data_IF_136178368549
#
_entry.id   IF_136178368549
#
_cell.length_a   1.000
_cell.length_b   1.000
_cell.length_c   1.000
_cell.angle_alpha   90.00
_cell.angle_beta   90.00
_cell.angle_gamma   90.00
#
_symmetry.space_group_name_H-M   'P 1'
#
loop_
_entity.id
_entity.type
_entity.pdbx_description
1 polymer ?
#
# COMPACT_ATOMS: atom_id res chain seq x y z
N UNK A 1 13.91 -14.33 -6.05
CA UNK A 1 14.00 -15.28 -5.20
C UNK A 1 12.90 -16.34 -5.72
N UNK A 2 11.50 -16.18 -5.36
CA UNK A 2 10.30 -16.54 -5.38
C UNK A 2 10.24 -17.65 -6.63
N UNK A 3 10.02 -16.84 -7.61
CA UNK A 3 9.87 -16.53 -8.49
C UNK A 3 11.41 -17.34 -9.79
N UNK A 4 12.18 -17.14 -9.58
CA UNK A 4 13.37 -18.37 -9.67
C UNK A 4 13.40 -19.56 -9.42
N UNK A 5 12.69 -19.83 -7.82
CA UNK A 5 12.27 -21.41 -7.19
C UNK A 5 11.32 -21.50 -7.96
N UNK A 6 10.21 -20.78 -8.69
CA UNK A 6 8.49 -21.50 -8.93
C UNK A 6 9.15 -21.81 -10.86
N UNK A 7 10.02 -21.38 -11.25
CA UNK A 7 10.33 -21.45 -12.56
C UNK A 7 11.42 -22.24 -13.31
N UNK A 8 11.57 -23.07 -12.03
CA UNK A 8 12.27 -24.86 -12.14
C UNK A 8 11.12 -25.74 -12.34
N UNK A 9 10.20 -25.62 -12.11
CA UNK A 9 9.13 -26.82 -12.46
C UNK A 9 7.82 -25.94 -12.81
N UNK A 10 7.30 -24.95 -12.85
CA UNK A 10 6.56 -24.61 -13.56
C UNK A 10 5.95 -22.94 -14.39
N UNK A 11 5.25 -22.86 -15.13
CA UNK A 11 4.94 -21.56 -15.79
C UNK A 11 4.37 -20.98 -15.84
N UNK A 12 3.52 -21.32 -14.54
CA UNK A 12 2.10 -20.23 -14.18
C UNK A 12 2.18 -20.45 -12.91
N UNK A 13 1.95 -19.36 -12.23
CA UNK A 13 1.97 -19.47 -10.76
C UNK A 13 0.39 -18.65 -10.38
N UNK A 14 -0.37 -19.03 -9.71
CA UNK A 14 -1.79 -18.34 -9.32
C UNK A 14 -1.24 -17.62 -7.36
N UNK A 15 -1.17 -16.17 -8.10
CA UNK A 15 -1.41 -15.14 -6.86
C UNK A 15 -2.51 -14.95 -6.40
N UNK A 16 -2.26 -13.98 -4.60
CA UNK A 16 -3.01 -13.51 -4.22
C UNK A 16 -3.22 -11.81 -4.22
N UNK A 17 -2.47 -11.83 -5.16
CA UNK A 17 -2.52 -9.80 -5.94
C UNK A 17 -4.08 -9.61 -5.60
N UNK A 18 -4.08 -8.34 -5.37
CA UNK A 18 -5.45 -7.78 -5.76
C UNK A 18 -6.58 -8.15 -4.34
N UNK A 19 -6.30 -9.14 -3.74
CA UNK A 19 -7.46 -9.49 -2.24
C UNK A 19 -7.91 -8.32 -1.24
N UNK A 20 -6.33 -7.75 -1.09
CA UNK A 20 -5.98 -7.09 0.40
C UNK A 20 -6.91 -5.53 -0.16
N UNK A 21 -6.77 -5.32 -1.82
CA UNK A 21 -7.38 -4.11 -2.18
C UNK A 21 -9.11 -4.16 -2.61
N UNK A 22 -9.41 -5.65 -2.90
CA UNK A 22 -10.80 -6.00 -2.98
C UNK A 22 -11.44 -6.19 -1.86
N UNK A 23 -11.26 -6.68 -0.72
CA UNK A 23 -11.56 -7.17 0.75
C UNK A 23 -11.10 -6.31 1.70
N UNK A 24 -11.21 -4.98 1.29
CA UNK A 24 -10.32 -4.33 2.59
C UNK A 24 -9.19 -4.53 3.27
N UNK A 25 -8.40 -5.46 3.24
CA UNK A 25 -7.05 -6.47 3.57
C UNK A 25 -6.49 -4.82 4.73
N UNK A 26 -6.27 -3.95 4.01
CA UNK A 26 -5.49 -3.12 4.27
C UNK A 26 -5.55 -2.27 5.71
N UNK A 27 -4.80 -2.04 6.53
CA UNK A 27 -4.80 -1.44 8.14
C UNK A 27 -5.34 0.28 7.65
N UNK A 28 -4.43 0.62 6.24
CA UNK A 28 -5.07 1.94 6.23
C UNK A 28 -6.54 2.51 5.72
N UNK A 29 -7.03 1.34 5.46
CA UNK A 29 -8.45 1.58 4.83
C UNK A 29 -9.11 1.04 5.93
N UNK A 30 -9.07 0.07 7.29
CA UNK A 30 -9.36 0.44 8.77
C UNK A 30 -9.70 1.45 9.47
N UNK A 31 -8.41 2.20 9.56
CA UNK A 31 -7.85 3.17 10.26
C UNK A 31 -8.48 4.65 9.51
N UNK A 32 -8.72 4.80 8.32
CA UNK A 32 -9.33 6.22 7.74
C UNK A 32 -11.09 5.96 7.97
N UNK A 33 -11.70 5.10 8.21
CA UNK A 33 -12.64 4.81 8.35
C UNK A 33 -13.05 5.13 9.98
N UNK A 34 -12.26 4.21 10.89
CA UNK A 34 -12.47 4.08 12.30
C UNK A 34 -11.82 5.13 12.87
N UNK A 35 -10.88 6.37 12.49
CA UNK A 35 -10.37 7.05 13.85
C UNK A 35 -10.70 8.07 13.75
N UNK A 36 -11.35 8.63 14.73
CA UNK A 36 -11.67 10.36 14.96
C UNK A 36 -10.66 11.58 15.02
N UNK A 37 -11.36 12.15 13.49
CA UNK A 37 -10.58 13.48 12.82
C UNK A 37 -10.80 14.81 13.45
N UNK A 38 -9.58 15.16 13.22
CA UNK A 38 -9.51 16.53 13.92
C UNK A 38 -9.27 17.58 12.81
N UNK A 39 -9.41 19.10 12.82
CA UNK A 39 -9.91 19.76 12.29
C UNK A 39 -8.51 19.93 11.09
N UNK A 40 -8.25 20.14 9.82
CA UNK A 40 -7.24 19.61 9.16
C UNK A 40 -5.94 21.23 9.25
N UNK A 41 -6.90 22.25 9.21
CA UNK A 41 -5.95 23.82 9.76
C UNK A 41 -4.93 23.13 10.81
N UNK A 42 -5.45 22.80 11.66
CA UNK A 42 -4.61 22.64 13.07
C UNK A 42 -3.72 21.42 12.56
N UNK A 43 -4.32 20.08 12.26
CA UNK A 43 -3.31 19.25 11.57
C UNK A 43 -2.29 19.65 10.87
N UNK A 44 -2.34 20.66 9.91
CA UNK A 44 -1.61 20.87 8.94
C UNK A 44 -0.31 21.83 9.78
N UNK A 45 -1.08 22.74 10.93
CA UNK A 45 -0.33 23.39 11.37
C UNK A 45 0.99 22.51 12.40
N UNK A 46 0.46 21.87 13.57
CA UNK A 46 1.29 20.55 14.28
C UNK A 46 1.88 20.18 13.00
N UNK A 47 1.96 19.54 12.11
CA UNK A 47 2.69 19.14 10.73
C UNK A 47 3.70 20.05 10.64
N UNK A 48 3.55 20.74 10.15
CA UNK A 48 4.56 22.24 9.98
C UNK A 48 5.63 22.07 10.90
N UNK A 49 5.19 22.27 12.18
CA UNK A 49 6.05 22.08 13.30
C UNK A 49 6.83 21.02 13.53
N UNK A 50 6.88 19.70 12.71
CA UNK A 50 6.89 18.23 13.75
C UNK A 50 8.30 18.28 12.75
N UNK A 51 9.24 18.09 14.68
CA UNK A 51 10.51 17.73 14.07
C UNK A 51 11.16 16.99 13.16
N UNK A 52 11.66 17.01 12.11
CA UNK A 52 11.84 16.28 11.11
C UNK A 52 13.06 14.73 11.77
N UNK A 53 13.83 15.21 12.99
CA UNK A 53 14.46 14.49 13.18
C UNK A 53 13.27 12.80 14.16
N UNK A 54 12.22 13.33 14.22
CA UNK A 54 11.35 12.22 14.88
C UNK A 54 10.27 11.74 13.45
N UNK A 55 10.81 12.15 12.56
CA UNK A 55 10.95 11.41 11.12
C UNK A 55 9.59 11.88 10.44
N UNK A 56 8.84 11.52 9.47
CA UNK A 56 7.99 12.05 8.09
C UNK A 56 6.98 12.75 8.65
N UNK A 57 6.41 12.43 9.60
CA UNK A 57 4.95 12.95 10.35
C UNK A 57 3.85 12.66 9.75
N UNK A 58 3.90 12.18 9.11
CA UNK A 58 2.64 11.19 8.45
C UNK A 58 1.31 10.64 9.41
N UNK A 59 1.93 10.27 9.88
CA UNK A 59 0.97 9.94 11.39
C UNK A 59 0.05 10.77 11.87
N UNK A 60 0.38 12.22 12.01
CA UNK A 60 -0.17 13.45 12.52
C UNK A 60 -1.42 13.51 11.23
N UNK A 61 -0.66 13.66 10.15
CA UNK A 61 -1.25 14.09 8.99
C UNK A 61 -2.59 12.76 8.35
N UNK A 62 -2.63 11.40 9.22
CA UNK A 62 -3.24 10.70 8.88
C UNK A 62 -4.87 11.07 9.99
N UNK A 63 -4.91 11.39 10.97
CA UNK A 63 -5.74 12.28 11.59
C UNK A 63 -6.38 13.64 11.29
N UNK A 64 -6.22 14.00 9.86
CA UNK A 64 -6.96 14.93 9.76
C UNK A 64 -7.70 14.50 9.20
N UNK A 65 -9.11 15.48 9.17
CA UNK A 65 -10.47 15.53 8.50
C UNK A 65 -10.77 15.14 7.15
N UNK A 66 -9.66 16.01 6.21
CA UNK A 66 -9.31 15.87 4.69
C UNK A 66 -9.71 14.38 4.65
N UNK A 67 -9.89 13.47 3.99
CA UNK A 67 -9.70 12.24 4.11
C UNK A 67 -9.06 11.71 2.77
N UNK A 68 -9.08 12.66 1.86
CA UNK A 68 -8.22 12.45 0.70
C UNK A 68 -6.96 12.51 0.58
N UNK A 69 -6.24 13.76 1.58
CA UNK A 69 -4.87 14.36 2.46
C UNK A 69 -4.38 13.03 3.32
N UNK A 70 -5.40 12.56 4.17
CA UNK A 70 -4.81 10.97 4.76
C UNK A 70 -4.67 10.29 4.28
N UNK A 71 -5.53 9.91 3.21
CA UNK A 71 -4.89 8.26 2.38
C UNK A 71 -4.19 8.47 1.92
N UNK A 72 -3.29 9.59 1.24
CA UNK A 72 -2.56 10.09 0.35
C UNK A 72 -1.10 9.92 1.26
N UNK A 73 -1.19 10.33 2.20
CA UNK A 73 -0.39 10.27 2.97
C UNK A 73 0.41 8.92 3.78
N UNK A 74 -0.53 7.91 3.18
CA UNK A 74 0.54 6.36 3.11
C UNK A 74 1.23 6.13 2.43
N UNK A 75 1.37 6.68 1.18
CA UNK A 75 1.53 6.61 -0.57
C UNK A 75 3.06 7.27 -0.25
N UNK A 76 3.09 9.00 0.31
CA UNK A 76 4.00 10.22 -0.40
C UNK A 76 4.48 10.76 1.20
N UNK A 77 5.28 11.18 1.25
CA UNK A 77 6.11 11.94 1.99
C UNK A 77 6.50 13.57 2.02
N UNK A 78 5.19 14.36 2.11
CA UNK A 78 5.19 15.67 1.89
C UNK A 78 6.55 16.57 2.39
N UNK A 79 7.16 16.18 3.40
CA UNK A 79 8.60 16.69 3.61
C UNK A 79 9.84 16.82 2.75
N UNK A 80 9.40 15.28 2.08
CA UNK A 80 10.74 14.93 1.06
C UNK A 80 10.24 15.40 0.02
N UNK A 81 9.15 15.50 -0.97
CA UNK A 81 8.67 15.83 -1.85
C UNK A 81 8.97 17.31 -2.40
N UNK A 82 8.76 17.90 -0.99
CA UNK A 82 9.16 19.58 -0.99
C UNK A 82 10.60 20.05 -0.91
N UNK A 83 11.19 19.08 -0.20
CA UNK A 83 12.75 19.52 -0.45
C UNK A 83 13.58 18.90 -1.74
N UNK A 84 12.86 18.10 -2.62
CA UNK A 84 13.12 17.32 -3.81
C UNK A 84 12.75 18.69 -4.72
N UNK A 85 11.77 19.63 -4.38
CA UNK A 85 11.21 19.89 -5.65
C UNK A 85 10.28 19.44 -6.42
N UNK A 86 9.60 18.29 -5.63
CA UNK A 86 8.85 17.63 -6.60
C UNK A 86 7.70 17.55 -6.79
N UNK A 87 6.47 17.51 -7.22
CA UNK A 87 5.04 17.65 -7.43
C UNK A 87 4.33 17.36 -6.31
N UNK A 88 3.52 18.29 -5.75
CA UNK A 88 2.91 18.08 -4.68
C UNK A 88 2.00 16.57 -5.06
N UNK A 89 1.61 15.81 -3.70
CA UNK A 89 0.73 14.94 -3.82
C UNK A 89 -0.57 14.84 -4.44
N UNK A 90 -1.17 16.28 -4.70
CA UNK A 90 -2.43 16.93 -5.49
C UNK A 90 -2.53 16.25 -6.43
N UNK A 91 -1.69 15.85 -7.20
CA UNK A 91 -1.31 15.01 -8.60
C UNK A 91 -1.82 13.58 -8.08
N UNK A 92 -1.51 12.96 -7.59
CA UNK A 92 -2.05 11.81 -7.10
C UNK A 92 -3.78 11.47 -7.00
N UNK A 93 -4.26 13.04 -6.00
CA UNK A 93 -5.80 13.02 -5.73
C UNK A 93 -6.09 13.17 -6.34
N UNK A 94 -5.38 14.93 -7.72
CA UNK A 94 -6.68 14.22 -8.66
C UNK A 94 -6.80 13.24 -9.95
N UNK A 95 -5.86 12.68 -10.03
CA UNK A 95 -5.85 11.65 -11.24
C UNK A 95 -6.31 10.09 -10.44
N UNK A 96 -6.42 9.90 -9.26
CA UNK A 96 -7.48 8.67 -8.84
C UNK A 96 -7.93 8.75 -8.18
N UNK A 97 -8.33 9.65 -7.19
CA UNK A 97 -8.98 9.80 -6.18
C UNK A 97 -10.54 10.76 -6.67
N UNK A 98 -11.61 10.10 -5.96
CA UNK A 98 -12.87 10.80 -6.66
C UNK A 98 -12.91 12.16 -5.88
N UNK A 99 -13.54 13.55 -6.21
CA UNK A 99 -13.68 14.35 -5.71
C UNK A 99 -14.35 14.25 -4.30
N UNK A 100 -14.18 14.16 -2.63
CA UNK A 100 -14.49 14.60 -1.65
C UNK A 100 -14.60 12.84 -0.85
N UNK A 101 -13.89 11.62 -1.12
CA UNK A 101 -14.39 10.57 -0.69
C UNK A 101 -14.90 10.51 0.52
N UNK A 102 -15.63 9.26 0.58
CA UNK A 102 -16.72 9.18 1.32
C UNK A 102 -16.47 8.53 2.55
N UNK A 103 -16.95 7.04 1.43
CA UNK A 103 -16.84 5.84 1.52
C UNK A 103 -15.47 4.73 1.57
N UNK A 104 -15.87 3.76 1.80
CA UNK A 104 -14.56 2.87 2.16
C UNK A 104 -14.63 2.75 0.70
N UNK A 105 -15.30 2.48 -0.45
CA UNK A 105 -15.52 2.15 -1.51
C UNK A 105 -14.54 3.07 -2.38
N UNK A 106 -14.59 4.29 -1.99
CA UNK A 106 -13.75 5.43 -2.78
C UNK A 106 -12.28 5.09 -2.85
N UNK A 107 -11.64 4.75 -1.15
CA UNK A 107 -10.56 4.85 -0.83
C UNK A 107 -10.09 2.82 -1.80
N UNK A 108 -11.01 2.22 -1.82
CA UNK A 108 -10.74 0.54 -2.71
C UNK A 108 -10.58 0.62 -4.00
N UNK A 109 -11.44 2.21 -4.43
CA UNK A 109 -11.37 2.23 -6.04
C UNK A 109 -10.13 2.92 -6.03
N UNK A 110 -9.45 3.63 -5.29
CA UNK A 110 -8.13 4.89 -5.37
C UNK A 110 -7.08 3.78 -5.53
N UNK A 111 -7.14 2.46 -4.46
CA UNK A 111 -6.13 1.55 -4.68
C UNK A 111 -5.78 0.63 -5.59
N UNK A 112 -7.30 0.18 -6.30
CA UNK A 112 -7.33 -0.51 -7.59
C UNK A 112 -6.60 -0.05 -8.31
N UNK A 113 -6.88 1.88 -8.85
CA UNK A 113 -6.21 2.63 -9.55
C UNK A 113 -5.22 3.05 -9.27
N UNK A 114 -4.80 3.14 -8.80
CA UNK A 114 -3.31 3.21 -8.39
C UNK A 114 -2.62 2.47 -7.60
N UNK A 115 -2.25 1.99 -6.38
CA UNK A 115 -1.78 0.74 -5.65
C UNK A 115 -1.50 -0.16 -6.13
N UNK A 116 -2.71 -0.96 -6.38
CA UNK A 116 -2.71 -2.25 -7.50
C UNK A 116 -1.79 -2.13 -8.87
N UNK A 117 -2.72 -1.19 -9.73
CA UNK A 117 -2.08 -1.33 -10.81
C UNK A 117 -0.79 -0.81 -11.26
N UNK A 118 -0.61 0.51 -11.11
CA UNK A 118 0.69 1.52 -10.91
C UNK A 118 2.05 1.17 -10.29
N UNK A 119 1.56 0.09 -9.50
CA UNK A 119 2.67 -0.47 -8.30
C UNK A 119 2.86 -2.04 -7.74
N UNK A 120 2.13 -2.17 -7.70
CA UNK A 120 1.52 -3.67 -7.34
C UNK A 120 1.63 -4.39 -8.64
N UNK A 121 1.14 -4.32 -9.17
CA UNK A 121 0.99 -5.10 -10.65
C UNK A 121 1.96 -5.24 -11.87
N UNK A 122 2.69 -4.01 -11.66
CA UNK A 122 4.14 -3.48 -12.54
C UNK A 122 5.04 -4.46 -11.86
N UNK A 123 5.62 -4.73 -10.43
CA UNK A 123 6.23 -5.46 -9.47
C UNK A 123 6.41 -6.64 -10.09
N UNK A 124 4.82 -7.32 -10.00
CA UNK A 124 4.46 -8.06 -9.75
C UNK A 124 4.90 -9.11 -11.50
N UNK A 125 4.11 -8.85 -12.46
CA UNK A 125 4.54 -8.47 -13.90
C UNK A 125 5.90 -8.78 -14.17
N UNK A 126 7.10 -7.58 -13.59
CA UNK A 126 8.34 -7.72 -14.31
C UNK A 126 9.55 -8.52 -13.28
N UNK A 127 8.80 -8.96 -11.94
CA UNK A 127 9.63 -9.74 -11.17
C UNK A 127 9.39 -11.43 -11.82
N UNK A 128 8.33 -11.42 -12.35
CA UNK A 128 7.64 -12.83 -12.42
C UNK A 128 7.65 -13.37 -13.75
N UNK A 129 7.91 -12.28 -14.87
CA UNK A 129 8.72 -12.63 -16.31
C UNK A 129 9.95 -12.43 -16.56
N UNK A 130 10.73 -11.94 -15.36
CA UNK A 130 12.58 -12.21 -15.47
C UNK A 130 12.93 -13.45 -15.34
N UNK A 131 11.63 -14.14 -15.01
CA UNK A 131 11.80 -15.59 -14.29
C UNK A 131 11.20 -16.42 -15.75
N UNK A 132 10.38 -16.25 -16.65
CA UNK A 132 9.46 -16.69 -17.38
C UNK A 132 8.52 -17.69 -16.77
N UNK A 133 7.73 -16.73 -15.73
CA UNK A 133 6.61 -17.14 -15.04
C UNK A 133 5.30 -16.23 -15.22
N UNK A 134 4.00 -16.89 -15.65
CA UNK A 134 3.00 -15.96 -15.93
C UNK A 134 2.04 -15.92 -14.19
N UNK A 135 2.63 -14.92 -13.97
CA UNK A 135 1.68 -14.97 -12.37
C UNK A 135 -0.09 -14.38 -12.83
N UNK A 136 -1.13 -15.12 -12.20
CA UNK A 136 -2.21 -15.09 -12.28
C UNK A 136 -3.22 -14.97 -11.26
N UNK A 137 -3.74 -13.84 -11.17
CA UNK A 137 -4.33 -13.37 -9.81
C UNK A 137 -6.16 -13.08 -10.11
N UNK A 138 -6.60 -14.77 -9.70
CA UNK A 138 -8.43 -14.38 -9.65
C UNK A 138 -8.99 -13.46 -9.07
N UNK A 139 -8.24 -12.19 -8.15
CA UNK A 139 -8.77 -11.46 -7.46
C UNK A 139 -9.09 -10.04 -8.12
N UNK A 140 -8.34 -10.13 -9.12
CA UNK A 140 -8.49 -8.94 -10.25
C UNK A 140 -8.82 -9.26 -11.60
N UNK A 141 -10.24 -10.52 -11.49
CA UNK A 141 -10.62 -10.40 -12.18
C UNK A 141 -12.08 -9.85 -12.08
N UNK A 142 -12.25 -9.09 -13.56
CA UNK A 142 -13.48 -7.75 -14.04
C UNK A 142 -14.48 -8.28 -13.17
N UNK A 143 -14.80 -9.64 -13.48
CA UNK A 143 -16.32 -9.80 -12.54
C UNK A 143 -16.29 -9.93 -10.94
N UNK A 144 -15.41 -10.09 -10.81
CA UNK A 144 -15.48 -10.71 -9.18
C UNK A 144 -14.78 -9.14 -8.81
N UNK A 145 -14.41 -7.98 -9.15
CA UNK A 145 -14.12 -7.21 -9.18
C UNK A 145 -15.49 -6.20 -8.80
N UNK A 146 -16.25 -6.14 -10.38
CA UNK A 146 -17.39 -5.52 -10.69
C UNK A 146 -18.62 -5.73 -9.23
N UNK A 147 -18.79 -7.22 -9.39
CA UNK A 147 -19.69 -8.03 -8.28
C UNK A 147 -19.67 -7.20 -7.01
N UNK A 148 -17.94 -7.16 -6.15
CA UNK A 148 -17.43 -6.54 -5.09
C UNK A 148 -17.86 -4.91 -5.21
N UNK A 149 -17.94 -4.47 -5.94
CA UNK A 149 -18.16 -2.86 -6.40
C UNK A 149 -19.30 -2.29 -6.66
N UNK A 150 -20.46 -3.43 -6.75
CA UNK A 150 -21.76 -3.04 -6.90
C UNK A 150 -22.65 -3.66 -5.32
N UNK A 151 -21.47 -4.42 -4.62
CA UNK A 151 -21.79 -4.94 -3.27
C UNK A 151 -21.89 -3.62 -2.20
N UNK A 152 -22.51 -4.09 -1.02
CA UNK A 152 -22.31 -3.34 0.00
C UNK A 152 -21.01 -4.43 0.66
N UNK A 153 -20.12 -2.94 0.35
CA UNK A 153 -18.64 -3.19 1.73
C UNK A 153 -18.31 -2.86 2.97
N UNK A 154 -19.57 -1.62 3.01
CA UNK A 154 -19.12 -1.77 5.08
C UNK A 154 -18.69 -2.29 5.42
N UNK A 155 -19.33 -3.53 5.51
CA UNK A 155 -19.33 -5.02 6.32
C UNK A 155 -17.71 -5.62 6.39
N UNK A 156 -16.97 -4.55 5.33
CA UNK A 156 -15.78 -4.91 5.36
C UNK A 156 -14.75 -3.81 6.66
N UNK A 157 -15.32 -3.05 6.88
CA UNK A 157 -14.95 -2.12 7.85
C UNK A 157 -15.03 -3.00 9.34
N UNK A 158 -13.92 -3.31 10.19
CA UNK A 158 -13.91 -3.95 11.22
C UNK A 158 -13.66 -5.63 10.79
N UNK A 159 -14.03 -5.99 9.96
CA UNK A 159 -13.86 -7.25 9.60
C UNK A 159 -13.10 -7.63 8.09
N UNK A 160 -12.41 -7.05 7.72
CA UNK A 160 -11.63 -7.09 6.79
C UNK A 160 -11.02 -9.01 5.96
N UNK A 161 -11.46 -8.93 4.89
CA UNK A 161 -11.54 -10.45 4.17
C UNK A 161 -12.40 -10.93 4.85
N UNK A 162 -13.20 -10.75 5.58
CA UNK A 162 -14.44 -12.07 6.35
C UNK A 162 -15.47 -12.39 5.41
N UNK A 163 -15.05 -12.25 3.72
CA UNK A 163 -16.14 -13.19 2.71
C UNK A 163 -14.71 -14.32 2.82
N UNK A 164 -13.74 -14.13 3.00
CA UNK A 164 -12.97 -15.49 2.43
C UNK A 164 -12.82 -16.13 3.72
N UNK A 165 -12.56 -15.45 4.74
CA UNK A 165 -12.36 -16.18 6.09
C UNK A 165 -13.79 -16.94 6.46
N UNK A 166 -14.82 -16.66 6.05
CA UNK A 166 -16.00 -17.76 6.01
C UNK A 166 -16.19 -18.84 5.02
N UNK A 167 -15.69 -18.06 3.77
CA UNK A 167 -15.17 -19.79 2.62
C UNK A 167 -14.56 -20.86 3.38
N UNK A 168 -13.65 -20.14 3.90
CA UNK A 168 -12.37 -21.44 3.79
C UNK A 168 -12.35 -21.80 5.81
N UNK A 169 -13.85 -21.27 6.53
CA UNK A 169 -13.54 -21.47 7.97
C UNK A 169 -14.08 -23.10 7.90
N UNK A 170 -14.32 -23.73 6.61
CA UNK A 170 -14.68 -24.87 6.36
C UNK A 170 -13.19 -26.02 6.43
N UNK A 171 -12.26 -25.49 5.86
CA UNK A 171 -11.65 -26.05 5.64
C UNK A 171 -10.17 -26.03 6.41
N UNK A 172 -10.23 -24.64 7.82
CA UNK A 172 -9.08 -23.90 8.00
C UNK A 172 -9.13 -23.79 9.83
N UNK A 173 -8.64 -24.04 10.54
CA UNK A 173 -9.05 -23.43 11.97
C UNK A 173 -8.77 -21.62 12.60
N UNK A 174 -9.75 -21.89 13.17
CA UNK A 174 -9.88 -20.21 13.47
C UNK A 174 -8.96 -19.61 13.97
N UNK A 175 -7.83 -20.02 14.71
CA UNK A 175 -6.20 -19.61 14.65
C UNK A 175 -5.60 -19.08 13.50
N UNK A 176 -6.00 -19.93 12.15
CA UNK A 176 -4.72 -19.68 11.00
C UNK A 176 -6.09 -18.63 10.31
N UNK A 177 -6.85 -18.26 10.31
CA UNK A 177 -7.82 -17.41 9.70
C UNK A 177 -7.77 -16.46 10.53
N UNK A 178 -7.30 -15.75 11.70
CA UNK A 178 -6.87 -14.67 12.47
C UNK A 178 -5.94 -14.44 12.83
N UNK A 179 -5.23 -15.26 11.88
CA UNK A 179 -3.70 -14.63 12.44
C UNK A 179 -3.47 -13.39 12.00
N UNK A 180 -2.21 -12.79 12.64
CA UNK A 180 -1.78 -11.36 12.22
C UNK A 180 -1.17 -11.53 10.97
N UNK A 181 -1.23 -10.51 9.85
CA UNK A 181 -0.81 -9.71 8.58
C UNK A 181 0.20 -9.79 8.58
N UNK A 182 1.64 -11.18 8.09
CA UNK A 182 2.82 -9.98 7.98
C UNK A 182 3.08 -9.70 6.61
N UNK A 183 3.89 -8.60 6.74
CA UNK A 183 4.58 -8.53 5.14
C UNK A 183 5.33 -8.95 4.99
N UNK A 184 5.87 -8.87 3.55
CA UNK A 184 7.01 -9.31 3.33
C UNK A 184 8.21 -8.01 3.37
N UNK A 185 8.43 -7.71 4.58
CA UNK A 185 9.05 -6.49 4.74
C UNK A 185 10.79 -7.21 5.01
N UNK A 186 11.62 -6.44 4.19
CA UNK A 186 12.71 -6.80 4.19
C UNK A 186 13.43 -5.93 5.03
N UNK A 187 14.34 -6.63 5.98
CA UNK A 187 15.00 -5.94 6.88
C UNK A 187 16.24 -5.17 6.64
N UNK A 188 15.48 -3.75 5.75
CA UNK A 188 16.16 -2.82 4.97
C UNK A 188 16.77 -2.36 6.29
N UNK A 189 16.52 -1.71 7.32
CA UNK A 189 16.86 -0.97 8.22
C UNK A 189 18.57 -1.75 8.51
N UNK A 190 18.33 -2.72 9.17
CA UNK A 190 19.26 -3.35 9.49
C UNK A 190 20.33 -3.92 8.78
N UNK A 191 19.95 -3.85 7.34
CA UNK A 191 21.30 -4.00 6.40
C UNK A 191 21.86 -2.70 6.00
N UNK A 192 21.26 -1.95 5.69
CA UNK A 192 21.59 -0.37 6.06
C UNK A 192 22.47 -0.01 7.25
N UNK A 193 21.98 -0.33 8.30
CA UNK A 193 22.74 -0.22 9.56
C UNK A 193 23.73 -0.56 9.62
N UNK A 194 24.12 -2.16 8.80
CA UNK A 194 25.41 -2.72 8.73
C UNK A 194 26.10 -2.93 7.38
N UNK A 195 24.94 -4.31 6.99
CA UNK A 195 26.31 -4.78 6.28
C UNK A 195 26.14 -3.97 4.87
N UNK A 196 25.22 -3.54 4.48
CA UNK A 196 25.04 -2.38 2.98
C UNK A 196 25.73 -1.36 3.93
N UNK A 197 25.72 -0.65 4.37
CA UNK A 197 26.62 0.99 5.25
C UNK A 197 27.64 1.25 4.27
N UNK A 198 28.47 0.40 4.33
CA UNK A 198 30.07 0.24 3.85
C UNK A 198 29.82 1.16 2.19
N UNK A 199 28.59 -0.28 1.39
CA UNK A 199 28.73 0.20 0.29
C UNK A 199 27.79 1.38 -0.16
N UNK A 200 26.81 1.86 0.85
CA UNK A 200 25.72 2.48 0.58
C UNK A 200 26.16 4.22 0.85
N UNK A 201 27.63 3.97 1.75
CA UNK A 201 28.38 5.36 1.48
C UNK A 201 29.43 5.70 0.80
N UNK A 202 30.00 4.61 -0.07
CA UNK A 202 30.50 4.99 -0.98
C UNK A 202 29.84 4.88 -2.37
N UNK A 203 28.81 4.76 -2.82
CA UNK A 203 27.80 5.04 -3.55
C UNK A 203 27.57 6.41 -3.61
N UNK A 204 27.12 6.87 -2.04
CA UNK A 204 26.84 8.44 -1.80
C UNK A 204 27.95 9.16 -2.13
N UNK A 205 29.25 8.87 -1.99
CA UNK A 205 30.73 9.80 -1.54
C UNK A 205 31.14 9.31 -3.69
N UNK A 206 30.79 8.66 -4.22
CA UNK A 206 31.54 8.57 -5.31
C UNK A 206 31.29 9.62 -6.35
N UNK A 207 32.10 10.12 -7.32
CA UNK A 207 32.17 10.76 -7.91
C UNK A 207 30.76 11.18 -8.78
N UNK A 208 29.88 10.17 -9.67
CA UNK A 208 28.72 9.84 -10.21
C UNK A 208 27.77 10.56 -8.84
N UNK A 209 27.65 10.39 -8.05
CA UNK A 209 26.78 10.46 -7.08
C UNK A 209 26.62 12.38 -7.10
N UNK A 210 27.80 12.50 -6.48
CA UNK A 210 28.31 14.24 -6.89
C UNK A 210 27.64 15.13 -7.72
N UNK A 211 27.43 14.32 -9.12
CA UNK A 211 26.99 15.10 -10.23
C UNK A 211 25.44 15.09 -10.97
N UNK A 212 24.76 14.56 -9.49
CA UNK A 212 23.30 14.72 -9.51
C UNK A 212 22.61 15.61 -8.58
#
# INVERSE_FOLDING_TARGET
VVNNQISKYFKVAITGDGGDELLGGYKRLQQIMNQNKYNSYAINLIFKMYPWFLGSGNRILSKSKNLSENYISYFSDKKLLKNLDLQDHKTLEKKFMNDNPKSIKDFMIFDFKFYLSEMMMVKVDRTSMANSVEARSPFVDHRLIEYIMYSNVDSLIGNPKYILKNILSNDFSGEFLNRSKMGFELPFVDWMGKDLKPVFLDLINSQNAKKL
#
